data_IF_383611873477
#
_entry.id   IF_383611873477
#
_cell.length_a   1.000
_cell.length_b   1.000
_cell.length_c   1.000
_cell.angle_alpha   90.00
_cell.angle_beta   90.00
_cell.angle_gamma   90.00
#
_symmetry.space_group_name_H-M   'P 1'
#
loop_
_entity.id
_entity.type
_entity.pdbx_description
1 polymer ?
#
# COMPACT_ATOMS: atom_id res chain seq x y z
N UNK A 1 -30.13 0.25 6.11
CA UNK A 1 -29.51 0.80 5.01
C UNK A 1 -28.95 1.17 4.02
N UNK A 2 -28.52 1.21 2.54
CA UNK A 2 -27.47 1.28 1.66
C UNK A 2 -26.96 2.43 1.74
N UNK A 3 -25.22 2.56 1.78
CA UNK A 3 -24.48 3.69 1.68
C UNK A 3 -24.81 4.95 0.44
N UNK A 4 -25.81 4.00 -0.75
CA UNK A 4 -26.42 5.00 -1.71
C UNK A 4 -27.37 5.87 -1.40
N UNK A 5 -27.76 5.55 -0.28
CA UNK A 5 -28.97 6.32 0.56
C UNK A 5 -28.94 7.12 1.40
N UNK A 6 -27.75 7.27 1.44
CA UNK A 6 -27.45 8.46 2.89
C UNK A 6 -27.52 9.86 2.06
N UNK A 7 -27.47 11.05 2.49
CA UNK A 7 -27.52 12.58 1.86
C UNK A 7 -26.32 13.07 2.12
N UNK A 8 -25.77 13.97 1.51
CA UNK A 8 -25.05 14.97 2.04
C UNK A 8 -24.75 15.33 3.48
N UNK A 9 -23.61 15.06 4.11
CA UNK A 9 -23.43 15.35 5.57
C UNK A 9 -24.05 14.02 6.83
N UNK A 10 -24.95 13.30 5.86
CA UNK A 10 -25.40 12.15 7.01
C UNK A 10 -23.87 11.04 7.19
N UNK A 11 -24.14 10.27 8.38
CA UNK A 11 -23.00 9.51 8.66
C UNK A 11 -23.52 7.97 8.77
N UNK A 12 -22.85 7.14 8.41
CA UNK A 12 -23.22 5.17 8.29
C UNK A 12 -22.62 4.52 9.16
N UNK A 13 -22.30 3.46 9.94
CA UNK A 13 -21.81 2.69 10.43
C UNK A 13 -21.94 1.32 9.30
N UNK A 14 -20.42 0.56 8.52
CA UNK A 14 -20.49 -0.17 8.21
C UNK A 14 -21.11 -1.57 8.60
N UNK A 15 -22.23 -1.98 8.17
CA UNK A 15 -23.06 -3.37 9.30
C UNK A 15 -22.60 -4.63 8.23
N UNK A 16 -22.30 -4.70 6.49
CA UNK A 16 -21.99 -5.59 5.58
C UNK A 16 -21.96 -4.94 4.10
N UNK A 17 -20.70 -5.71 3.12
CA UNK A 17 -20.51 -5.41 1.98
C UNK A 17 -21.04 -6.51 1.62
N UNK A 18 -21.80 -6.35 0.43
CA UNK A 18 -22.65 -7.31 -0.53
C UNK A 18 -22.19 -6.52 -1.68
N UNK A 19 -21.90 -7.64 -2.97
CA UNK A 19 -20.80 -8.02 -4.06
C UNK A 19 -19.89 -9.45 -3.47
N UNK A 20 -19.60 -9.15 -4.75
CA UNK A 20 -18.25 -10.53 -5.04
C UNK A 20 -17.40 -10.72 -5.77
N UNK A 21 -16.20 -10.71 -5.23
CA UNK A 21 -15.06 -11.31 -5.96
C UNK A 21 -14.48 -9.67 -6.00
N UNK A 22 -13.66 -9.29 -6.62
CA UNK A 22 -12.83 -8.05 -6.73
C UNK A 22 -13.39 -6.64 -6.09
N UNK A 23 -14.75 -6.49 -6.65
CA UNK A 23 -15.30 -5.77 -5.98
C UNK A 23 -15.26 -5.13 -4.58
N UNK A 24 -15.53 -6.45 -3.37
CA UNK A 24 -15.46 -6.96 -2.19
C UNK A 24 -13.90 -6.18 -1.72
N UNK A 25 -13.23 -6.94 -2.21
CA UNK A 25 -11.83 -6.94 -1.68
C UNK A 25 -11.01 -5.45 -2.06
N UNK A 26 -11.49 -4.91 -3.18
CA UNK A 26 -10.98 -3.56 -3.72
C UNK A 26 -11.35 -2.55 -2.47
N UNK A 27 -12.85 -2.48 -2.29
CA UNK A 27 -13.64 -1.49 -1.20
C UNK A 27 -12.95 -1.58 0.39
N UNK A 28 -12.71 -2.99 0.15
CA UNK A 28 -12.12 -3.22 2.21
C UNK A 28 -10.97 -2.90 2.17
N UNK A 29 -9.98 -2.85 1.43
CA UNK A 29 -8.82 -2.64 1.13
C UNK A 29 -8.65 -1.30 0.99
N UNK A 30 -10.04 -0.47 0.65
CA UNK A 30 -10.01 1.29 0.64
C UNK A 30 -10.44 1.37 2.15
N UNK A 31 -10.22 0.67 3.05
CA UNK A 31 -10.97 0.74 4.42
C UNK A 31 -12.28 0.74 4.95
N UNK A 32 -13.16 0.25 3.94
CA UNK A 32 -14.58 0.16 4.17
C UNK A 32 -14.69 -1.15 4.40
N UNK A 33 -14.29 -1.86 5.95
CA UNK A 33 -14.34 -2.42 6.87
C UNK A 33 -15.83 -2.91 7.75
N UNK A 34 -15.94 -3.95 8.28
CA UNK A 34 -17.10 -3.86 9.44
C UNK A 34 -17.12 -3.31 10.39
N UNK A 35 -17.63 -2.48 11.08
CA UNK A 35 -17.68 -1.62 12.07
C UNK A 35 -16.92 0.04 11.62
N UNK A 36 -16.28 0.26 10.94
CA UNK A 36 -16.10 1.55 10.30
C UNK A 36 -17.03 2.79 10.20
N UNK A 37 -17.15 3.83 10.42
CA UNK A 37 -17.76 5.00 10.27
C UNK A 37 -17.42 5.77 9.01
N UNK A 38 -18.75 5.78 7.72
CA UNK A 38 -18.63 6.58 7.04
C UNK A 38 -19.33 8.23 7.22
N UNK A 39 -18.37 9.12 6.73
CA UNK A 39 -19.74 10.21 6.60
C UNK A 39 -20.04 10.53 4.45
N UNK A 40 -20.97 10.91 4.39
CA UNK A 40 -21.13 11.22 2.61
C UNK A 40 -20.68 12.79 2.69
N UNK A 41 -19.52 13.27 1.79
CA UNK A 41 -19.07 14.77 1.68
C UNK A 41 -19.95 15.39 1.01
N UNK A 42 -19.85 14.55 -0.38
CA UNK A 42 -21.00 15.41 -1.28
C UNK A 42 -21.54 14.39 -2.36
N UNK A 43 -22.49 14.73 -3.03
CA UNK A 43 -23.08 14.37 -4.56
C UNK A 43 -22.39 15.23 -5.67
N UNK A 44 -21.57 14.50 -6.66
CA UNK A 44 -21.20 14.87 -7.90
C UNK A 44 -22.08 15.91 -8.49
N UNK A 45 -22.07 16.85 -9.30
CA UNK A 45 -23.11 17.53 -10.17
C UNK A 45 -24.04 16.69 -10.86
N UNK A 46 -23.81 15.28 -11.08
CA UNK A 46 -24.94 14.63 -12.14
C UNK A 46 -25.64 13.62 -11.46
N UNK A 47 -24.90 13.61 -10.25
CA UNK A 47 -25.62 13.04 -8.71
C UNK A 47 -24.86 11.22 -8.83
N UNK A 48 -23.66 11.04 -9.43
CA UNK A 48 -22.83 9.72 -9.88
C UNK A 48 -21.65 10.40 -10.14
N UNK A 49 -20.06 10.31 -9.54
CA UNK A 49 -19.95 9.18 -8.13
C UNK A 49 -20.59 10.02 -7.05
N UNK A 50 -20.49 9.60 -5.85
CA UNK A 50 -20.68 10.33 -4.72
C UNK A 50 -19.38 10.07 -4.01
N UNK A 51 -19.42 11.12 -2.84
CA UNK A 51 -18.01 11.26 -2.42
C UNK A 51 -18.20 10.87 -0.78
N UNK A 52 -17.50 10.19 -0.17
CA UNK A 52 -17.65 9.76 1.14
C UNK A 52 -15.91 9.29 2.18
N UNK A 53 -16.52 10.31 3.20
CA UNK A 53 -14.85 10.39 4.00
C UNK A 53 -15.54 9.14 4.80
N UNK A 54 -13.88 8.21 4.99
CA UNK A 54 -13.95 6.82 5.00
C UNK A 54 -12.50 7.04 6.41
N UNK A 55 -12.23 6.75 7.45
CA UNK A 55 -10.76 6.40 8.44
C UNK A 55 -10.21 8.39 7.64
N UNK A 56 -11.09 9.47 7.84
CA UNK A 56 -10.56 10.60 7.56
C UNK A 56 -10.18 11.26 6.43
N UNK A 57 -10.34 10.22 5.38
CA UNK A 57 -9.99 10.82 3.75
C UNK A 57 -11.62 10.56 2.91
N UNK A 58 -11.11 11.18 1.89
CA UNK A 58 -12.15 11.10 0.87
C UNK A 58 -11.94 10.26 -0.31
N UNK A 59 -13.01 9.73 -0.64
CA UNK A 59 -13.36 8.63 -1.27
C UNK A 59 -14.67 8.81 -2.38
N UNK A 60 -14.48 9.21 -3.69
CA UNK A 60 -15.41 9.09 -4.68
C UNK A 60 -15.74 7.58 -5.41
N UNK A 61 -16.98 6.89 -4.78
CA UNK A 61 -17.52 5.72 -5.38
C UNK A 61 -18.64 6.08 -6.28
N UNK A 62 -19.36 5.35 -7.36
CA UNK A 62 -19.92 5.04 -8.42
C UNK A 62 -21.12 4.65 -7.35
N UNK A 63 -22.32 5.48 -7.42
CA UNK A 63 -23.43 5.21 -7.30
C UNK A 63 -24.08 3.71 -6.98
N UNK A 64 -23.70 2.92 -8.05
CA UNK A 64 -23.75 1.18 -8.37
C UNK A 64 -23.62 0.68 -6.84
N UNK A 65 -21.84 1.29 -7.21
CA UNK A 65 -20.78 0.46 -6.52
C UNK A 65 -21.40 0.69 -4.24
N UNK A 66 -21.71 1.71 -4.00
CA UNK A 66 -22.48 2.61 -2.75
C UNK A 66 -23.78 1.68 -2.60
N UNK A 67 -24.28 1.55 -3.57
CA UNK A 67 -25.85 0.57 -3.46
C UNK A 67 -25.18 -0.72 -3.10
N UNK A 68 -23.97 -1.70 -3.14
CA UNK A 68 -23.93 -2.24 -2.74
C UNK A 68 -23.11 -2.82 -0.56
N UNK A 69 -23.26 -1.54 -0.35
CA UNK A 69 -22.74 -1.72 0.98
C UNK A 69 -24.02 -1.09 2.13
N UNK A 70 -24.05 -2.12 2.82
CA UNK A 70 -25.22 -1.93 4.22
C UNK A 70 -24.94 -0.64 5.04
N UNK A 71 -25.52 -0.08 5.64
CA UNK A 71 -24.65 0.52 6.54
C UNK A 71 -26.08 1.11 7.66
N UNK A 72 -25.65 1.91 8.78
CA UNK A 72 -26.45 2.45 9.91
C UNK A 72 -26.12 3.89 10.46
N UNK A 73 -27.27 4.28 10.64
CA UNK A 73 -27.70 6.28 10.95
C UNK A 73 -26.77 6.25 12.53
N UNK A 74 -25.72 7.72 12.56
CA UNK A 74 -25.87 8.54 13.30
C UNK A 74 -25.53 10.12 12.71
N UNK A 75 -25.44 10.82 14.02
CA UNK A 75 -25.88 12.36 13.30
C UNK A 75 -24.83 13.13 13.52
N UNK A 76 -25.02 14.33 12.22
CA UNK A 76 -24.46 15.99 12.35
C UNK A 76 -23.04 16.41 13.00
N UNK A 77 -22.38 17.30 11.82
CA UNK A 77 -21.76 17.93 11.83
C UNK A 77 -21.13 19.03 10.59
N UNK A 78 -21.48 19.94 10.03
CA UNK A 78 -20.58 20.12 8.51
C UNK A 78 -18.95 20.53 8.86
N UNK A 79 -18.40 21.05 7.54
CA UNK A 79 -18.29 22.49 6.71
C UNK A 79 -17.22 22.66 5.77
N UNK A 80 -16.89 22.81 4.47
CA UNK A 80 -16.33 22.67 3.18
C UNK A 80 -15.22 23.72 3.28
N UNK A 81 -14.41 24.04 2.23
CA UNK A 81 -14.12 24.50 1.21
C UNK A 81 -13.24 23.90 -0.20
N UNK A 82 -12.70 24.72 -1.61
CA UNK A 82 -12.74 24.26 -2.43
C UNK A 82 -11.09 25.28 -3.16
N UNK A 83 -10.38 24.51 -4.04
CA UNK A 83 -9.21 25.63 -4.72
C UNK A 83 -8.85 25.25 -5.54
N UNK A 84 -8.50 25.94 -7.03
CA UNK A 84 -7.81 25.44 -8.47
C UNK A 84 -6.54 25.46 -8.45
N UNK A 85 -6.24 25.46 -10.18
CA UNK A 85 -5.04 24.89 -10.57
C UNK A 85 -3.52 24.88 -11.10
N UNK A 86 -2.60 24.36 -11.17
CA UNK A 86 -1.09 24.75 -11.76
C UNK A 86 -0.61 25.31 -12.83
N UNK A 87 0.51 26.06 -12.69
CA UNK A 87 1.57 25.27 -14.01
C UNK A 87 2.70 25.60 -14.28
N UNK A 88 3.93 24.84 -14.56
CA UNK A 88 5.34 24.77 -14.62
C UNK A 88 6.08 26.09 -15.25
N UNK A 89 7.36 26.20 -16.25
CA UNK A 89 8.63 25.51 -15.94
C UNK A 89 9.84 25.98 -16.31
N UNK A 90 11.11 25.77 -16.38
CA UNK A 90 12.23 24.70 -16.46
C UNK A 90 13.72 25.37 -16.69
N UNK A 91 14.84 24.09 -16.25
CA UNK A 91 16.25 24.80 -17.39
C UNK A 91 17.24 23.63 -15.95
N UNK A 92 18.14 22.78 -16.84
CA UNK A 92 19.39 22.27 -16.71
C UNK A 92 20.45 22.79 -17.23
N UNK A 93 21.83 22.71 -16.93
CA UNK A 93 22.30 21.04 -17.73
C UNK A 93 23.42 20.59 -16.62
N UNK A 94 23.89 19.51 -16.52
CA UNK A 94 25.65 18.70 -16.88
C UNK A 94 25.81 17.47 -15.74
N UNK A 95 26.50 16.42 -16.23
CA UNK A 95 27.25 15.24 -15.94
C UNK A 95 28.57 15.39 -15.09
N UNK A 96 29.27 14.53 -14.39
CA UNK A 96 30.44 14.19 -14.26
C UNK A 96 30.50 12.98 -13.55
N UNK A 97 31.29 11.96 -13.69
CA UNK A 97 31.32 10.18 -14.05
C UNK A 97 32.02 9.94 -13.35
N UNK A 98 31.78 9.57 -12.30
CA UNK A 98 32.75 8.28 -11.49
C UNK A 98 31.86 7.29 -11.18
N UNK A 99 32.89 6.32 -10.22
CA UNK A 99 32.51 4.82 -9.98
C UNK A 99 31.30 4.75 -8.82
N UNK A 100 30.50 5.63 -8.84
CA UNK A 100 29.39 5.28 -7.58
C UNK A 100 29.04 3.66 -7.55
N UNK A 101 28.90 3.32 -6.38
CA UNK A 101 28.06 2.12 -6.02
C UNK A 101 26.09 2.99 -6.32
N UNK A 102 25.55 2.26 -7.25
CA UNK A 102 24.01 2.45 -7.34
C UNK A 102 23.26 1.80 -6.37
N UNK A 103 22.16 2.62 -6.41
CA UNK A 103 20.83 2.33 -5.19
C UNK A 103 19.58 2.11 -6.07
N UNK A 104 18.87 1.23 -6.14
CA UNK A 104 17.62 1.49 -7.08
C UNK A 104 16.27 1.41 -5.72
N UNK A 105 15.57 2.81 -6.12
CA UNK A 105 14.33 2.98 -5.31
C UNK A 105 13.13 3.15 -5.68
N UNK A 106 12.05 2.26 -5.48
CA UNK A 106 10.70 2.22 -6.23
C UNK A 106 9.97 3.24 -4.86
N UNK A 107 9.84 4.24 -5.20
CA UNK A 107 9.00 5.15 -4.69
C UNK A 107 7.34 4.86 -4.88
N UNK A 108 7.00 4.51 -3.68
CA UNK A 108 5.48 3.94 -3.49
C UNK A 108 4.77 5.03 -2.68
N UNK A 109 3.29 4.59 -2.34
CA UNK A 109 2.70 5.55 -1.33
C UNK A 109 1.37 5.52 -1.61
N UNK A 110 0.17 6.18 -0.79
CA UNK A 110 -1.09 6.56 -1.44
C UNK A 110 -1.12 7.50 -2.16
N UNK A 111 -2.48 7.64 -3.02
CA UNK A 111 -2.24 8.90 -3.70
C UNK A 111 -2.78 10.01 -2.67
N UNK A 112 -2.28 11.22 -3.13
CA UNK A 112 -1.81 12.34 -2.49
C UNK A 112 -1.02 12.72 -1.16
N UNK A 113 -0.10 11.19 -1.09
CA UNK A 113 0.44 11.57 0.15
C UNK A 113 1.87 12.37 0.18
N UNK A 114 2.37 12.71 -0.60
CA UNK A 114 2.40 14.08 -1.14
C UNK A 114 3.99 13.34 -1.60
N UNK A 115 4.26 12.22 -1.92
CA UNK A 115 4.96 11.17 -3.19
C UNK A 115 5.80 12.11 -4.17
N UNK A 116 4.72 12.70 -5.06
CA UNK A 116 5.15 13.39 -5.88
C UNK A 116 5.68 14.80 -5.82
N UNK A 117 5.72 15.32 -4.89
CA UNK A 117 6.16 16.20 -3.88
C UNK A 117 7.60 16.24 -3.48
N UNK A 118 7.68 15.01 -2.74
CA UNK A 118 9.00 14.72 -2.49
C UNK A 118 9.99 14.09 -3.84
N UNK A 119 9.56 13.64 -4.76
CA UNK A 119 9.94 12.77 -6.09
C UNK A 119 10.91 14.51 -6.55
N UNK A 120 9.87 15.31 -6.76
CA UNK A 120 10.18 16.72 -7.29
C UNK A 120 11.16 17.77 -6.83
N UNK A 121 11.40 17.33 -4.98
CA UNK A 121 12.52 17.66 -4.36
C UNK A 121 13.49 17.26 -5.04
N UNK A 122 13.51 15.68 -4.80
CA UNK A 122 15.26 15.01 -4.99
C UNK A 122 15.48 15.24 -6.45
N UNK A 123 14.77 14.89 -7.30
CA UNK A 123 14.86 14.71 -8.96
C UNK A 123 15.66 16.07 -9.23
N UNK A 124 14.94 17.36 -8.36
CA UNK A 124 15.39 18.29 -8.87
C UNK A 124 15.23 19.42 -10.39
N UNK A 125 16.00 18.97 -11.46
CA UNK A 125 15.64 18.99 -12.62
C UNK A 125 15.91 18.06 -13.71
N UNK A 126 16.77 16.76 -12.96
CA UNK A 126 17.00 15.95 -13.52
C UNK A 126 16.28 14.66 -14.13
N UNK A 127 14.66 14.77 -14.10
CA UNK A 127 13.76 13.83 -14.17
C UNK A 127 13.78 13.27 -15.55
N UNK A 128 13.77 11.87 -15.85
CA UNK A 128 13.61 11.40 -17.09
C UNK A 128 12.24 10.78 -16.93
N UNK A 129 11.03 10.95 -17.86
CA UNK A 129 9.79 10.14 -18.21
C UNK A 129 9.87 9.15 -18.86
N UNK A 130 9.25 8.03 -18.16
CA UNK A 130 8.83 6.87 -19.27
C UNK A 130 7.68 6.45 -19.06
N UNK A 131 7.46 5.59 -20.11
CA UNK A 131 6.00 4.36 -20.16
C UNK A 131 6.49 3.11 -20.42
N UNK A 132 5.24 2.15 -19.43
CA UNK A 132 6.01 1.25 -19.35
C UNK A 132 5.18 -0.06 -20.20
N UNK A 133 6.05 -1.09 -20.93
CA UNK A 133 5.41 -1.73 -22.39
C UNK A 133 3.78 -2.19 -22.14
N UNK A 134 3.63 -1.49 -22.57
CA UNK A 134 2.07 -1.69 -23.43
C UNK A 134 0.63 -1.28 -22.98
N UNK A 135 1.07 0.00 -21.79
CA UNK A 135 0.04 0.45 -21.02
C UNK A 135 0.81 1.95 -21.14
N UNK A 136 -0.72 2.63 -20.84
CA UNK A 136 -0.34 4.20 -20.65
C UNK A 136 0.13 5.23 -18.98
N UNK A 137 0.78 3.92 -18.23
CA UNK A 137 1.18 4.37 -17.35
C UNK A 137 2.66 4.82 -17.18
N UNK A 138 2.73 6.34 -17.33
CA UNK A 138 4.41 6.92 -17.22
C UNK A 138 4.67 6.49 -15.53
N UNK A 139 5.91 6.13 -16.01
CA UNK A 139 6.56 6.22 -14.69
C UNK A 139 7.86 7.74 -15.10
N UNK A 140 7.90 7.90 -13.83
CA UNK A 140 9.20 8.79 -13.68
C UNK A 140 10.46 8.25 -13.28
N UNK A 141 11.33 8.71 -13.68
CA UNK A 141 12.54 7.99 -13.35
C UNK A 141 13.70 9.32 -12.92
N UNK A 142 14.77 9.38 -11.75
CA UNK A 142 15.30 10.76 -11.17
C UNK A 142 16.44 9.90 -10.88
N UNK A 143 17.30 10.31 -11.06
CA UNK A 143 19.26 10.14 -10.40
C UNK A 143 19.55 11.08 -10.18
N UNK A 144 20.57 10.77 -9.12
CA UNK A 144 21.33 11.85 -8.08
C UNK A 144 22.28 11.22 -7.09
N UNK A 145 23.10 12.13 -6.90
CA UNK A 145 24.04 11.35 -6.08
C UNK A 145 23.96 12.13 -4.65
N UNK A 146 24.59 11.07 -3.56
CA UNK A 146 23.99 11.95 -2.20
C UNK A 146 25.38 10.56 -1.40
N UNK A 147 26.02 10.89 -0.50
CA UNK A 147 26.99 10.16 0.12
C UNK A 147 28.23 9.59 -0.63
N UNK A 148 28.20 9.43 -1.77
CA UNK A 148 29.27 8.57 -2.59
C UNK A 148 28.11 7.37 -2.91
N UNK A 149 27.23 7.85 -3.07
CA UNK A 149 26.10 6.34 -3.85
C UNK A 149 25.40 7.36 -4.90
N UNK A 150 24.98 6.72 -5.79
CA UNK A 150 24.24 7.32 -7.10
C UNK A 150 23.06 6.73 -7.08
N UNK A 151 22.12 7.68 -6.21
CA UNK A 151 20.52 7.09 -5.69
C UNK A 151 19.83 7.02 -7.36
N UNK A 152 18.90 5.65 -7.69
CA UNK A 152 17.71 6.02 -8.49
C UNK A 152 16.82 5.92 -8.42
N UNK A 153 15.96 6.76 -8.31
CA UNK A 153 14.61 6.61 -7.59
C UNK A 153 13.60 6.61 -8.81
N UNK A 154 12.51 5.62 -8.75
CA UNK A 154 11.41 5.58 -9.68
C UNK A 154 10.37 5.56 -9.09
N UNK A 155 9.60 6.85 -9.14
CA UNK A 155 7.98 6.83 -9.59
C UNK A 155 7.58 6.23 -9.68
N UNK A 156 6.43 5.70 -8.54
CA UNK A 156 5.49 4.29 -9.55
C UNK A 156 4.32 4.98 -9.15
N UNK A 157 2.86 4.95 -9.91
CA UNK A 157 1.43 5.22 -9.07
C UNK A 157 1.30 5.03 -7.83
N UNK A 158 0.61 6.32 -7.26
CA UNK A 158 -0.22 6.31 -6.25
C UNK A 158 -0.99 4.97 -5.97
N UNK A 159 -1.08 3.95 -4.86
CA UNK A 159 -2.09 2.90 -5.03
C UNK A 159 -2.37 2.74 -3.34
N UNK A 160 -3.38 1.86 -2.88
CA UNK A 160 -4.04 2.00 -2.14
C UNK A 160 -3.75 0.40 -1.49
N UNK A 161 -3.06 -0.34 -2.61
CA UNK A 161 -2.55 -2.44 -2.36
C UNK A 161 -1.72 -2.52 -3.45
N UNK A 162 -1.06 -4.07 -3.21
CA UNK A 162 -0.81 -4.49 -4.36
C UNK A 162 -1.64 -5.88 -5.12
N UNK A 163 -2.96 -5.91 -4.81
CA UNK A 163 -3.97 -6.89 -5.02
C UNK A 163 -4.29 -6.72 -6.62
N UNK A 164 -3.72 -5.94 -7.57
CA UNK A 164 -3.74 -5.96 -8.62
C UNK A 164 -5.14 -5.86 -9.86
N UNK A 165 -6.23 -5.20 -8.62
CA UNK A 165 -7.34 -5.20 -9.27
C UNK A 165 -7.18 -3.64 -10.16
N UNK A 166 -6.42 -2.36 -9.92
CA UNK A 166 -6.03 -1.81 -11.07
C UNK A 166 -4.84 -1.65 -11.62
N UNK A 167 -4.67 -2.21 -13.03
CA UNK A 167 -3.56 -1.70 -13.59
C UNK A 167 -2.79 -0.98 -13.12
N UNK A 168 -2.84 0.43 -11.84
CA UNK A 168 -2.12 1.07 -11.32
C UNK A 168 -1.53 0.44 -10.44
N UNK A 169 -2.44 -0.31 -9.47
CA UNK A 169 -2.06 -1.54 -8.62
C UNK A 169 -0.93 -2.46 -8.84
N UNK A 170 -1.44 -3.39 -10.31
CA UNK A 170 -0.82 -4.30 -10.54
C UNK A 170 0.77 -3.78 -11.20
N UNK A 171 0.75 -2.81 -11.79
CA UNK A 171 2.06 -1.66 -11.95
C UNK A 171 2.98 -2.24 -11.04
N UNK A 172 2.43 -1.17 -9.82
CA UNK A 172 3.29 -1.50 -8.89
C UNK A 172 3.70 -2.48 -8.48
N UNK A 173 3.06 -3.56 -8.37
CA UNK A 173 3.51 -5.15 -7.95
C UNK A 173 3.89 -5.20 -8.65
N UNK A 174 3.93 -5.18 -10.19
CA UNK A 174 5.09 -6.09 -11.00
C UNK A 174 6.55 -5.16 -10.90
N UNK A 175 6.65 -4.19 -10.60
CA UNK A 175 7.69 -3.13 -10.47
C UNK A 175 8.41 -3.53 -8.87
N UNK A 176 7.85 -3.95 -8.18
CA UNK A 176 8.67 -4.22 -7.02
C UNK A 176 8.58 -5.43 -6.76
N UNK A 177 8.53 -6.67 -7.67
CA UNK A 177 8.80 -8.15 -7.61
C UNK A 177 9.77 -7.90 -8.93
N UNK A 178 9.31 -7.52 -9.93
CA UNK A 178 10.40 -7.91 -11.07
C UNK A 178 11.62 -7.38 -11.43
N UNK A 179 11.42 -5.98 -10.69
CA UNK A 179 12.72 -4.81 -11.42
C UNK A 179 13.62 -4.93 -10.07
N UNK A 180 13.58 -5.96 -9.01
CA UNK A 180 14.28 -5.82 -7.72
C UNK A 180 15.15 -4.93 -6.95
N UNK A 181 14.17 -3.43 -6.20
CA UNK A 181 14.58 -2.55 -5.98
C UNK A 181 15.40 -2.52 -5.20
N UNK A 182 15.94 -2.30 -4.23
CA UNK A 182 17.08 -2.35 -3.31
C UNK A 182 16.61 -1.88 -2.13
N UNK A 183 16.00 -0.84 -2.25
CA UNK A 183 14.95 -0.37 -0.94
C UNK A 183 13.56 0.31 -1.62
N UNK A 184 12.93 -0.03 -0.99
CA UNK A 184 11.52 0.39 -1.23
C UNK A 184 11.18 1.82 -0.35
N UNK A 185 11.01 2.95 -0.72
CA UNK A 185 10.87 4.31 -0.08
C UNK A 185 9.21 4.29 0.12
N UNK A 186 8.37 3.84 0.70
CA UNK A 186 6.92 3.80 1.48
C UNK A 186 6.41 5.44 1.64
N UNK A 187 6.03 6.45 1.16
CA UNK A 187 5.33 7.57 1.34
C UNK A 187 4.10 8.00 2.12
N UNK A 188 4.14 7.34 3.20
CA UNK A 188 2.90 7.91 4.07
C UNK A 188 2.10 9.30 4.47
N UNK A 189 0.90 9.44 4.81
CA UNK A 189 0.38 10.76 4.89
C UNK A 189 0.29 10.45 6.91
N UNK A 190 1.09 11.14 7.59
CA UNK A 190 0.96 11.14 9.14
C UNK A 190 -0.44 11.68 9.24
N UNK A 191 -1.20 12.00 8.82
CA UNK A 191 -2.62 12.45 9.01
C UNK A 191 -3.72 11.48 9.20
N UNK A 192 -3.19 10.71 7.91
CA UNK A 192 -4.21 9.33 7.90
C UNK A 192 -3.47 7.87 7.87
N UNK A 193 -3.02 7.83 9.08
CA UNK A 193 -1.78 6.73 9.64
C UNK A 193 -2.80 5.31 8.96
N UNK A 194 -3.95 4.81 9.71
CA UNK A 194 -3.94 4.09 9.25
C UNK A 194 -4.15 2.69 7.95
N UNK A 195 -4.83 4.06 7.03
CA UNK A 195 -5.16 3.76 5.83
C UNK A 195 -3.35 3.38 5.15
N UNK A 196 -2.66 4.26 5.47
CA UNK A 196 -1.31 4.57 4.44
C UNK A 196 -0.30 2.96 5.29
N UNK A 197 -0.92 2.41 6.37
CA UNK A 197 -0.22 1.49 7.07
C UNK A 197 -0.68 0.45 5.96
N UNK A 198 -1.62 0.38 6.37
CA UNK A 198 -2.90 -0.77 5.17
C UNK A 198 -1.33 -1.36 3.69
N UNK A 199 -1.13 -0.27 3.24
CA UNK A 199 -0.46 -0.82 1.84
C UNK A 199 1.19 -0.99 2.40
N UNK A 200 1.40 -0.83 3.90
CA UNK A 200 2.61 -1.19 4.28
C UNK A 200 2.78 -2.53 4.87
N UNK A 201 1.76 -3.14 4.95
CA UNK A 201 1.26 -4.78 5.53
C UNK A 201 1.86 -5.02 4.36
N UNK A 202 1.49 -4.99 2.97
CA UNK A 202 1.65 -5.72 2.06
C UNK A 202 2.89 -5.40 1.45
N UNK A 203 3.88 -4.65 1.40
CA UNK A 203 5.05 -4.27 1.19
C UNK A 203 5.93 -4.96 1.80
N UNK A 204 5.56 -5.21 3.38
CA UNK A 204 6.31 -6.20 4.35
C UNK A 204 6.05 -7.69 3.75
N UNK A 205 4.94 -7.98 3.17
CA UNK A 205 4.79 -9.34 3.13
C UNK A 205 5.96 -9.79 1.94
N UNK A 206 6.15 -8.64 1.35
CA UNK A 206 6.98 -8.97 -0.15
C UNK A 206 8.73 -9.21 0.61
N UNK A 207 8.79 -9.00 2.17
CA UNK A 207 10.44 -9.33 2.48
C UNK A 207 11.43 -8.10 2.43
N UNK A 208 10.89 -7.24 1.33
CA UNK A 208 11.89 -5.78 0.71
C UNK A 208 12.44 -4.97 1.40
N UNK A 209 13.41 -4.44 1.63
CA UNK A 209 14.43 -3.40 2.20
C UNK A 209 13.23 -2.02 1.92
N UNK A 210 12.50 -1.87 3.16
CA UNK A 210 12.02 -0.71 3.31
C UNK A 210 12.33 0.63 4.06
N UNK A 211 11.89 1.68 3.67
CA UNK A 211 12.15 2.85 4.66
C UNK A 211 10.94 3.93 4.36
N UNK A 212 10.33 3.96 5.59
CA UNK A 212 9.02 4.93 5.24
C UNK A 212 9.61 6.77 5.76
N UNK A 213 9.26 7.31 4.94
CA UNK A 213 8.75 9.08 5.07
C UNK A 213 7.33 9.25 5.52
N UNK A 214 7.45 9.61 6.80
CA UNK A 214 5.93 9.69 7.41
C UNK A 214 5.75 11.27 6.82
N UNK A 215 5.45 12.12 5.97
CA UNK A 215 5.14 13.16 5.64
C UNK A 215 4.04 13.89 6.13
N UNK A 216 3.71 14.88 5.76
CA UNK A 216 2.38 16.12 6.85
C UNK A 216 2.79 16.22 8.14
N UNK A 217 3.82 15.47 8.51
CA UNK A 217 4.28 15.45 10.06
C UNK A 217 3.94 16.67 10.93
N UNK A 218 4.10 18.01 10.25
CA UNK A 218 4.11 19.12 10.42
C UNK A 218 2.19 18.91 10.69
N UNK A 219 1.69 18.71 9.97
CA UNK A 219 -0.51 19.02 10.07
C UNK A 219 -0.43 18.14 11.02
N UNK A 220 -0.14 16.88 11.17
CA UNK A 220 -0.16 15.74 12.06
C UNK A 220 0.52 16.54 13.84
N UNK A 221 1.30 16.79 13.86
CA UNK A 221 1.91 18.28 15.06
C UNK A 221 0.62 18.50 15.87
N UNK A 222 0.15 20.13 14.51
CA UNK A 222 -1.11 20.77 14.21
C UNK A 222 -2.23 20.44 15.13
N UNK A 223 -2.38 18.90 14.76
CA UNK A 223 -3.41 18.32 15.54
C UNK A 223 -3.09 18.31 16.86
N UNK A 224 -2.53 18.07 17.65
CA UNK A 224 -2.23 17.96 18.88
C UNK A 224 -2.20 16.32 19.03
N UNK A 225 -2.29 15.45 18.03
CA UNK A 225 -1.83 14.27 18.09
C UNK A 225 -0.52 13.80 18.52
N UNK A 226 -0.13 12.41 19.21
CA UNK A 226 1.35 11.99 19.31
C UNK A 226 1.38 10.32 18.95
N UNK A 227 2.47 10.56 18.05
CA UNK A 227 2.48 9.24 17.91
C UNK A 227 4.00 8.57 18.19
N UNK A 228 4.65 7.96 18.75
CA UNK A 228 5.92 7.02 18.92
C UNK A 228 6.77 6.28 17.89
N UNK A 229 6.54 7.17 16.99
CA UNK A 229 7.20 6.63 15.34
C UNK A 229 8.23 6.00 15.28
N UNK A 230 9.25 5.56 16.52
CA UNK A 230 10.14 5.20 16.52
C UNK A 230 9.82 3.35 17.09
N UNK A 231 8.71 3.71 18.50
CA UNK A 231 8.34 2.67 18.74
C UNK A 231 7.38 1.52 17.75
N UNK A 232 7.09 2.39 16.77
CA UNK A 232 6.24 1.62 15.85
C UNK A 232 7.35 1.51 14.99
N UNK A 233 8.31 2.13 14.10
CA UNK A 233 9.68 1.39 13.36
C UNK A 233 9.81 0.32 14.08
N UNK A 234 10.06 -0.02 15.40
CA UNK A 234 10.93 -0.67 15.58
C UNK A 234 9.71 -2.28 16.17
N UNK A 235 8.33 -1.96 16.26
CA UNK A 235 7.66 -3.07 16.13
C UNK A 235 7.33 -4.14 14.86
N UNK A 236 7.17 -2.59 13.52
CA UNK A 236 7.17 -3.41 12.16
C UNK A 236 8.46 -3.38 11.46
N UNK A 237 9.31 -3.28 11.94
CA UNK A 237 10.94 -3.74 11.00
C UNK A 237 11.48 -2.62 10.41
N UNK A 238 10.92 -1.18 10.70
CA UNK A 238 10.86 -0.12 9.00
C UNK A 238 11.24 0.41 9.71
N UNK A 239 12.10 1.42 9.64
CA UNK A 239 12.65 2.82 10.58
C UNK A 239 11.53 3.82 9.13
N UNK A 240 10.89 4.60 10.68
CA UNK A 240 10.14 5.84 9.97
C UNK A 240 10.74 7.18 10.15
N UNK A 241 11.07 8.07 9.42
CA UNK A 241 11.44 9.42 9.18
C UNK A 241 10.09 10.32 9.26
N UNK A 242 10.46 11.11 10.13
CA UNK A 242 9.06 12.42 9.95
C UNK A 242 9.91 13.55 8.88
N UNK A 243 9.00 13.96 7.99
CA UNK A 243 9.06 14.26 7.05
C UNK A 243 8.37 15.74 6.26
N UNK A 244 8.45 16.73 5.86
CA UNK A 244 7.66 18.00 5.28
C UNK A 244 8.22 18.53 3.91
N UNK A 245 7.89 17.02 2.87
CA UNK A 245 8.20 17.45 1.67
C UNK A 245 7.85 18.57 1.25
N UNK A 246 7.00 19.03 1.26
CA UNK A 246 6.35 20.86 0.65
C UNK A 246 7.61 21.64 0.99
N UNK A 247 8.26 21.56 2.53
CA UNK A 247 9.28 22.67 2.98
C UNK A 247 10.56 21.67 2.96
N UNK A 248 10.95 20.67 2.17
CA UNK A 248 12.40 19.99 2.00
C UNK A 248 12.61 19.95 3.67
N UNK A 249 11.73 19.81 4.29
CA UNK A 249 12.71 18.85 5.83
C UNK A 249 12.14 17.50 6.13
N UNK A 250 13.45 17.16 6.78
CA UNK A 250 13.49 15.73 6.98
C UNK A 250 14.07 15.16 5.83
N UNK A 251 14.02 15.50 4.39
CA UNK A 251 14.52 14.39 3.55
C UNK A 251 15.68 14.29 3.27
N UNK A 252 17.17 14.78 3.85
CA UNK A 252 18.19 14.26 3.48
C UNK A 252 18.69 13.26 4.85
N UNK A 253 17.94 13.38 6.12
CA UNK A 253 17.56 12.59 7.24
C UNK A 253 16.89 11.25 6.66
N UNK A 254 16.35 11.49 5.61
CA UNK A 254 15.71 10.29 5.02
C UNK A 254 16.67 9.46 3.78
N UNK A 255 17.41 10.08 3.17
CA UNK A 255 18.15 9.18 2.33
C UNK A 255 19.41 8.80 2.96
N UNK A 256 19.94 9.60 4.24
CA UNK A 256 20.51 8.67 4.78
C UNK A 256 20.18 7.48 5.30
N UNK A 257 19.29 7.47 5.66
CA UNK A 257 18.37 6.33 6.42
C UNK A 257 18.41 5.44 5.02
N UNK A 258 17.57 5.76 3.50
CA UNK A 258 18.40 4.20 2.78
C UNK A 258 19.13 3.80 2.72
N UNK A 259 20.74 4.82 2.95
CA UNK A 259 21.93 4.00 2.42
C UNK A 259 22.19 3.53 3.86
N UNK A 260 21.84 3.56 4.96
CA UNK A 260 21.94 2.80 6.22
C UNK A 260 21.05 1.37 6.33
N UNK A 261 19.47 1.19 5.52
CA UNK A 261 18.96 0.53 5.44
C UNK A 261 19.56 -0.23 4.04
N UNK A 262 20.28 0.06 3.02
CA UNK A 262 20.78 -0.47 2.09
C UNK A 262 21.92 -1.55 2.53
N UNK A 263 22.91 -0.89 3.36
CA UNK A 263 24.36 -0.96 3.89
C UNK A 263 23.85 -1.82 4.67
N UNK A 264 22.79 -2.52 5.42
CA UNK A 264 22.50 -3.25 5.72
C UNK A 264 22.94 -2.89 7.58
N UNK A 265 23.19 -1.74 8.07
CA UNK A 265 23.66 -0.72 9.42
C UNK A 265 22.40 -0.45 10.53
N UNK A 266 21.47 -0.06 9.74
CA UNK A 266 20.33 0.31 10.75
C UNK A 266 19.24 -0.96 11.56
N UNK A 267 19.37 -0.87 12.72
CA UNK A 267 18.91 -1.71 13.42
C UNK A 267 17.39 -2.25 13.68
N UNK A 268 16.51 -0.72 13.31
CA UNK A 268 15.17 -1.19 13.12
C UNK A 268 14.40 -2.14 11.94
N UNK A 269 15.54 -1.64 10.58
CA UNK A 269 15.18 -2.64 9.26
C UNK A 269 15.47 -4.15 9.90
N UNK A 270 14.52 -4.63 10.10
CA UNK A 270 14.27 -6.42 10.19
C UNK A 270 13.07 -6.58 9.58
N UNK A 271 13.82 -7.88 9.17
CA UNK A 271 12.14 -8.72 8.48
C UNK A 271 11.25 -9.29 9.46
N UNK A 272 9.84 -8.46 9.36
CA UNK A 272 8.91 -8.91 10.52
C UNK A 272 7.77 -9.79 9.38
N UNK A 273 7.04 -10.62 9.81
CA UNK A 273 5.68 -11.34 9.26
C UNK A 273 4.81 -10.97 10.23
N UNK A 274 3.46 -10.45 9.71
CA UNK A 274 2.06 -10.27 10.15
C UNK A 274 1.73 -11.85 10.28
N UNK A 275 1.22 -12.33 11.50
CA UNK A 275 0.91 -13.35 12.13
C UNK A 275 -0.52 -12.97 12.13
N UNK A 276 -0.76 -14.12 11.66
CA UNK A 276 -3.00 -14.69 11.42
C UNK A 276 -3.68 -15.21 12.31
N UNK A 277 -4.56 -15.72 12.07
CA UNK A 277 -5.44 -16.15 12.86
C UNK A 277 -4.52 -18.00 12.96
N UNK A 278 -4.53 -19.10 13.93
CA UNK A 278 -4.17 -20.40 13.84
C UNK A 278 -4.11 -20.74 12.72
N UNK A 279 -5.61 -21.19 12.30
CA UNK A 279 -5.95 -21.90 11.47
C UNK A 279 -5.25 -21.27 10.06
N UNK A 280 -5.05 -19.86 9.40
CA UNK A 280 -4.13 -19.41 8.51
C UNK A 280 -2.99 -19.64 8.49
N UNK A 281 -2.30 -19.28 9.70
CA UNK A 281 -0.85 -19.53 9.87
C UNK A 281 -0.30 -21.33 9.79
N UNK A 282 -1.07 -22.50 9.91
CA UNK A 282 -0.95 -23.57 9.67
C UNK A 282 -1.08 -24.07 8.56
N UNK A 283 -2.40 -23.48 7.84
CA UNK A 283 -2.30 -23.36 6.27
C UNK A 283 -0.87 -22.89 5.23
N UNK A 284 -1.26 -21.67 5.73
CA UNK A 284 -0.05 -21.32 5.21
C UNK A 284 1.89 -22.19 5.71
N UNK A 285 1.87 -22.43 6.68
CA UNK A 285 2.93 -23.01 7.34
C UNK A 285 2.92 -24.46 6.06
N UNK A 286 1.87 -25.07 6.18
CA UNK A 286 1.36 -26.38 5.36
C UNK A 286 2.32 -26.29 3.63
N UNK A 287 1.38 -25.29 3.30
CA UNK A 287 1.59 -24.67 1.75
C UNK A 287 3.79 -24.04 1.81
N UNK A 288 3.61 -23.66 3.05
CA UNK A 288 5.10 -23.35 2.94
C UNK A 288 6.22 -24.38 2.83
N UNK A 289 5.79 -25.24 3.38
CA UNK A 289 6.56 -26.81 4.15
C UNK A 289 6.50 -27.18 2.31
N UNK A 290 5.28 -27.15 2.04
CA UNK A 290 5.35 -28.08 0.48
C UNK A 290 6.18 -27.18 -0.90
N UNK A 291 6.04 -25.60 -0.36
CA UNK A 291 6.99 -25.06 -1.21
C UNK A 291 8.41 -25.27 -1.37
N UNK A 292 8.91 -25.67 -0.33
CA UNK A 292 10.65 -25.94 0.39
C UNK A 292 11.04 -27.14 -0.39
N UNK A 293 10.21 -28.53 -1.07
CA UNK A 293 10.33 -29.06 -1.85
C UNK A 293 10.39 -29.12 -3.48
N UNK A 294 9.96 -27.89 -3.85
CA UNK A 294 9.75 -27.59 -5.42
C UNK A 294 10.74 -26.70 -5.67
N UNK A 295 11.50 -27.14 -6.85
CA UNK A 295 12.53 -26.64 -7.57
C UNK A 295 11.77 -25.16 -8.25
N UNK A 296 11.16 -24.24 -7.72
CA UNK A 296 10.55 -23.74 -8.28
C UNK A 296 11.07 -21.85 -8.47
N UNK A 297 10.83 -21.17 -9.65
CA UNK A 297 11.31 -19.96 -10.41
C UNK A 297 10.99 -18.69 -9.24
N UNK A 298 10.82 -19.17 -8.37
CA UNK A 298 10.30 -17.74 -7.19
C UNK A 298 11.35 -17.01 -7.11
N UNK A 299 12.50 -16.65 -7.87
CA UNK A 299 13.72 -16.25 -7.01
C UNK A 299 13.69 -14.88 -6.12
N UNK A 300 13.05 -14.62 -6.84
CA UNK A 300 12.26 -12.75 -6.06
C UNK A 300 11.13 -12.82 -5.25
N UNK A 301 10.42 -14.20 -4.75
CA UNK A 301 9.55 -14.24 -3.86
C UNK A 301 9.17 -15.26 -2.60
N UNK A 302 9.47 -14.59 -1.60
CA UNK A 302 9.09 -15.54 -0.31
C UNK A 302 7.87 -16.50 -0.54
N UNK A 303 8.27 -17.94 0.22
CA UNK A 303 7.69 -18.66 0.08
C UNK A 303 6.66 -18.65 1.04
N UNK A 304 6.34 -18.08 2.48
CA UNK A 304 5.37 -17.11 2.60
C UNK A 304 4.49 -16.19 1.60
N UNK A 305 4.97 -15.36 1.40
CA UNK A 305 4.38 -14.61 0.05
C UNK A 305 3.23 -15.49 -0.88
N UNK A 306 4.36 -16.13 -1.17
CA UNK A 306 3.19 -17.55 -2.42
C UNK A 306 2.47 -18.25 -1.81
N UNK A 307 2.61 -18.87 -0.59
CA UNK A 307 1.31 -19.51 0.08
C UNK A 307 0.08 -18.61 0.39
N UNK A 308 0.66 -17.17 0.75
CA UNK A 308 -0.36 -16.27 1.53
C UNK A 308 -1.42 -16.12 -0.15
N UNK A 309 -0.79 -15.79 -0.93
CA UNK A 309 -1.32 -15.42 -2.14
C UNK A 309 -2.00 -16.45 -2.86
N UNK A 310 -1.26 -17.64 -2.83
CA UNK A 310 -2.19 -18.92 -3.05
C UNK A 310 -3.58 -19.06 -2.45
N UNK A 311 -3.24 -19.13 -0.85
CA UNK A 311 -4.76 -18.88 -0.32
C UNK A 311 -5.29 -17.69 -0.46
N UNK A 312 -5.18 -16.67 -1.09
CA UNK A 312 -5.93 -15.22 -1.32
C UNK A 312 -6.73 -15.76 -2.52
N UNK A 313 -6.41 -16.87 -3.31
CA UNK A 313 -6.76 -16.76 -4.69
C UNK A 313 -6.45 -15.88 -5.77
N UNK A 314 -4.62 -15.52 -5.77
CA UNK A 314 -4.14 -14.20 -6.24
C UNK A 314 -3.90 -14.61 -7.96
N UNK A 315 -4.95 -14.47 -9.27
CA UNK A 315 -4.72 -14.94 -10.26
C UNK A 315 -3.54 -15.39 -10.78
N UNK A 316 -2.44 -14.25 -10.68
CA UNK A 316 -1.28 -13.99 -11.18
C UNK A 316 -0.29 -14.61 -10.53
N UNK A 317 -0.25 -15.04 -9.10
CA UNK A 317 0.71 -16.18 -8.84
C UNK A 317 0.01 -17.58 -8.91
N UNK A 318 -1.62 -17.81 -9.01
CA UNK A 318 -2.18 -19.15 -9.48
C UNK A 318 -1.49 -19.38 -11.08
N UNK A 319 -1.80 -18.36 -11.84
CA UNK A 319 -0.76 -18.70 -13.07
C UNK A 319 0.41 -18.78 -13.37
N UNK A 320 0.95 -18.26 -12.18
CA UNK A 320 2.49 -18.40 -12.27
C UNK A 320 3.35 -19.45 -11.66
N UNK A 321 2.63 -20.01 -10.49
CA UNK A 321 2.26 -21.57 -10.03
C UNK A 321 2.01 -22.67 -11.02
N UNK A 322 1.05 -22.51 -11.77
CA UNK A 322 0.07 -23.56 -12.77
C UNK A 322 1.62 -24.00 -13.98
N UNK A 323 2.18 -22.99 -14.04
CA UNK A 323 3.33 -23.46 -15.11
C UNK A 323 4.56 -24.57 -14.68
N UNK A 324 4.79 -24.63 -13.59
CA UNK A 324 5.53 -25.82 -13.01
C UNK A 324 4.79 -26.78 -12.76
N UNK A 325 5.72 -27.90 -12.62
CA UNK A 325 5.61 -29.60 -13.13
C UNK A 325 4.60 -30.01 -11.85
N UNK A 326 4.94 -29.20 -10.67
CA UNK A 326 4.27 -29.74 -9.92
C UNK A 326 3.16 -28.47 -8.80
N UNK A 327 2.61 -27.55 -9.43
CA UNK A 327 2.30 -26.41 -9.43
C UNK A 327 0.88 -26.88 -8.91
N UNK A 328 -0.24 -27.67 -10.42
CA UNK A 328 -1.90 -27.97 -9.81
C UNK A 328 -1.66 -28.62 -8.23
N UNK A 329 -0.80 -29.44 -8.07
CA UNK A 329 -1.08 -30.03 -6.70
C UNK A 329 -0.93 -29.32 -5.32
N UNK A 330 -0.59 -28.09 -5.89
CA UNK A 330 -0.03 -26.60 -4.67
C UNK A 330 -1.42 -26.05 -4.48
N UNK A 331 -1.90 -25.70 -6.24
CA UNK A 331 -3.15 -25.38 -6.25
C UNK A 331 -4.55 -25.70 -5.61
N UNK A 332 -4.16 -27.03 -5.76
CA UNK A 332 -5.32 -27.94 -4.96
C UNK A 332 -5.16 -28.42 -3.57
N UNK A 333 -4.16 -28.40 -2.99
CA UNK A 333 -3.63 -28.02 -1.79
C UNK A 333 -3.80 -26.57 -1.28
N UNK A 334 -3.90 -25.36 -1.61
CA UNK A 334 -4.69 -24.03 -1.28
C UNK A 334 -5.97 -23.88 -1.78
N UNK A 335 -6.94 -24.58 -2.59
CA UNK A 335 -8.20 -24.63 -2.42
C UNK A 335 -8.87 -25.17 -1.15
N UNK A 336 -7.90 -26.67 -0.94
CA UNK A 336 -8.78 -27.49 0.24
C UNK A 336 -8.53 -26.86 1.17
N UNK A 337 -7.59 -25.67 1.81
CA UNK A 337 -7.40 -25.27 2.59
C UNK A 337 -7.92 -23.72 2.64
N UNK A 338 -8.43 -23.40 1.68
CA UNK A 338 -9.59 -22.25 1.72
C UNK A 338 -10.61 -22.37 2.43
N UNK A 339 -11.12 -24.05 1.57
CA UNK A 339 -12.58 -24.36 1.80
C UNK A 339 -12.97 -24.74 3.54
N UNK A 340 -11.51 -25.23 3.93
CA UNK A 340 -11.82 -25.73 5.24
C UNK A 340 -11.80 -24.68 6.21
N UNK A 341 -10.97 -23.21 5.76
CA UNK A 341 -11.18 -22.23 7.06
C UNK A 341 -12.27 -21.37 6.80
N UNK A 342 -12.88 -21.36 5.36
CA UNK A 342 -14.05 -20.38 5.36
C UNK A 342 -15.73 -21.61 5.84
N UNK A 343 -15.22 -22.80 5.84
CA UNK A 343 -16.40 -23.60 6.70
C UNK A 343 -15.91 -23.16 8.12
N UNK A 344 -15.05 -23.18 8.77
CA UNK A 344 -14.06 -23.31 9.95
C UNK A 344 -14.66 -22.05 10.66
N UNK A 345 -14.60 -20.94 9.78
CA UNK A 345 -14.58 -19.61 10.49
C UNK A 345 -15.93 -18.91 10.02
N UNK A 346 -16.50 -19.40 9.34
CA UNK A 346 -18.04 -18.49 8.59
C UNK A 346 -17.89 -17.60 7.78
N UNK A 347 -16.25 -17.04 7.75
CA UNK A 347 -15.92 -16.05 6.89
C UNK A 347 -15.01 -16.60 6.39
N UNK A 348 -15.16 -15.30 4.59
CA UNK A 348 -14.37 -15.76 3.60
C UNK A 348 -13.00 -15.00 3.69
N UNK A 349 -12.16 -15.82 3.35
CA UNK A 349 -10.49 -15.78 3.36
C UNK A 349 -10.05 -14.24 2.97
N UNK A 350 -10.51 -13.71 2.10
CA UNK A 350 -10.16 -12.55 1.31
C UNK A 350 -10.82 -11.59 2.76
N UNK A 351 -12.18 -11.42 3.42
CA UNK A 351 -11.85 -10.32 4.54
C UNK A 351 -11.29 -11.01 6.09
N UNK A 352 -10.67 -12.43 5.84
CA UNK A 352 -10.25 -13.10 7.32
C UNK A 352 -8.56 -12.26 7.23
N UNK A 353 -8.16 -12.05 5.80
CA UNK A 353 -6.41 -11.58 5.47
C UNK A 353 -6.89 -9.94 5.55
N UNK A 354 -8.02 -9.75 5.33
CA UNK A 354 -8.08 -8.41 5.70
C UNK A 354 -8.27 -7.31 7.05
N UNK A 355 -9.19 -7.98 7.63
CA UNK A 355 -9.12 -8.08 9.28
C UNK A 355 -8.16 -8.03 10.20
N UNK A 356 -7.24 -9.28 9.82
CA UNK A 356 -5.99 -9.80 10.55
C UNK A 356 -4.85 -8.19 10.14
N UNK A 357 -4.82 -7.65 8.78
CA UNK A 357 -4.04 -6.58 8.92
C UNK A 357 -4.40 -5.15 9.15
N UNK A 358 -5.73 -4.86 9.13
CA UNK A 358 -6.45 -4.07 10.22
C UNK A 358 -6.23 -4.20 11.71
N UNK A 359 -6.28 -5.44 12.56
CA UNK A 359 -5.98 -5.62 13.95
C UNK A 359 -4.76 -5.43 14.01
N UNK A 360 -3.76 -6.01 13.64
CA UNK A 360 -2.23 -5.21 13.46
C UNK A 360 -1.90 -3.66 13.29
N UNK A 361 -2.70 -3.15 12.49
CA UNK A 361 -2.52 -1.92 11.95
C UNK A 361 -2.78 -1.08 13.29
N UNK A 362 -4.58 -1.46 14.04
CA UNK A 362 -4.43 -1.08 15.52
C UNK A 362 -4.13 -1.57 16.14
N UNK A 363 -3.21 -2.77 16.72
CA UNK A 363 -2.47 -3.53 17.43
C UNK A 363 -0.95 -2.20 17.40
N UNK A 364 -0.96 -1.59 16.28
CA UNK A 364 0.35 -1.00 16.25
C UNK A 364 0.50 1.04 16.35
N UNK A 365 -0.45 1.17 16.43
CA UNK A 365 -1.07 2.53 16.82
C UNK A 365 -2.03 2.95 17.95
N UNK A 366 -1.08 1.98 19.25
CA UNK A 366 -2.39 1.81 20.55
C UNK A 366 -0.98 1.56 21.20
#
# INVERSE_FOLDING_TARGET
MRLSDLKENERGVIVRISGHGAFKKRISEMGFVKGQEILVVRNAPLKDPIEYQVMGYDVSLRRKEAANIEVVENADTDTDIDIQDFQVEAGIPFVKKSTEKVIKIALVGNPNSGKTTLFNYASGANEHVGNYAGVTIGTKTAHFNHNGYRLEITDLPGTYSLSAYSPEEKFVREHLVNNDPDVVLNIIDASNLERNLFLTTQIIDLEIKTVIGLNMYDEFEHSGSKLNYQELGNMMGIPFVPTVASRGIGLNELLEKIIEVHEGKCQTSRRVHISYNLDLELKIRDLQATLQDYDCEFENLGSRYVAIKLIENDTEIVETVSKTDQGLDLILEAQKSREVIEETLTEDIQSLFIDARYGFIDGALK
#
